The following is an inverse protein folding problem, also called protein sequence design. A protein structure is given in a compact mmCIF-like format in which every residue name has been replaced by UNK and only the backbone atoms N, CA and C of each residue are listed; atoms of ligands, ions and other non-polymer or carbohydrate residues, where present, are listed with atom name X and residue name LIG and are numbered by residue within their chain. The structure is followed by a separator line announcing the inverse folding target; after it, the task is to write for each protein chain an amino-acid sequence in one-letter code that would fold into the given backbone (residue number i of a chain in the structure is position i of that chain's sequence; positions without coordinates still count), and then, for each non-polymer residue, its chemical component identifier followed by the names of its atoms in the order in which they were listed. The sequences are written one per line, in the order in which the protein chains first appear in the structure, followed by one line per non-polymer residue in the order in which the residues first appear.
data_IF_184665258411
#
_entry.id   IF_184665258411
#
_cell.length_a   1.000
_cell.length_b   1.000
_cell.length_c   1.000
_cell.angle_alpha   90.00
_cell.angle_beta   90.00
_cell.angle_gamma   90.00
#
_symmetry.space_group_name_H-M   'P 1'
#
loop_
_entity.id
_entity.type
_entity.pdbx_description
1 polymer ?
#
# COMPACT_ATOMS: atom_id res chain seq x y z
N UNK A 1 -14.88 -10.40 -12.72
CA UNK A 1 -15.20 -8.68 -12.90
C UNK A 1 -13.84 -8.65 -12.17
N UNK A 2 -13.30 -8.42 -11.20
CA UNK A 2 -11.81 -8.42 -10.85
C UNK A 2 -10.44 -8.77 -11.11
N UNK A 3 -10.85 -9.67 -11.86
CA UNK A 3 -9.71 -10.97 -12.63
C UNK A 3 -9.65 -10.06 -13.90
N UNK A 4 -11.27 -9.97 -15.14
CA UNK A 4 -11.34 -8.81 -16.09
C UNK A 4 -9.93 -7.54 -15.88
N UNK A 5 -10.80 -6.77 -14.79
CA UNK A 5 -10.00 -5.58 -14.23
C UNK A 5 -8.66 -5.59 -13.99
N UNK A 6 -8.27 -6.07 -13.43
CA UNK A 6 -6.69 -6.84 -13.00
C UNK A 6 -5.85 -6.93 -14.78
N UNK A 7 -6.78 -7.92 -15.08
CA UNK A 7 -6.09 -8.06 -16.42
C UNK A 7 -5.89 -7.11 -17.70
N UNK A 8 -6.99 -6.35 -17.61
CA UNK A 8 -7.04 -4.85 -18.64
C UNK A 8 -5.92 -4.34 -17.81
N UNK A 9 -6.25 -3.45 -16.90
CA UNK A 9 -4.81 -2.61 -15.80
C UNK A 9 -3.53 -2.77 -15.99
N UNK A 10 -3.38 -4.29 -16.01
CA UNK A 10 -1.84 -4.79 -16.24
C UNK A 10 -1.45 -5.59 -17.64
N UNK A 11 -2.26 -5.51 -18.15
CA UNK A 11 -1.95 -6.24 -19.75
C UNK A 11 -1.14 -7.86 -19.78
N UNK A 12 -2.11 -8.54 -18.83
CA UNK A 12 -1.93 -9.56 -18.12
C UNK A 12 -2.88 -10.74 -18.57
N UNK A 13 -2.57 -11.97 -18.67
CA UNK A 13 -3.84 -12.69 -18.66
C UNK A 13 -3.89 -13.46 -16.97
N UNK A 14 -5.01 -12.78 -16.67
CA UNK A 14 -5.22 -13.53 -15.04
C UNK A 14 -6.68 -14.08 -15.03
N UNK A 15 -6.65 -15.54 -14.95
CA UNK A 15 -7.99 -15.99 -14.71
C UNK A 15 -8.38 -15.80 -13.37
N UNK A 16 -10.00 -16.29 -12.96
CA UNK A 16 -10.09 -15.95 -12.15
C UNK A 16 -9.92 -16.67 -10.87
N UNK A 17 -9.32 -17.74 -10.83
CA UNK A 17 -9.08 -18.94 -10.17
C UNK A 17 -7.68 -18.41 -9.56
N UNK A 18 -7.05 -17.06 -9.98
CA UNK A 18 -6.18 -16.39 -9.30
C UNK A 18 -6.06 -15.47 -8.11
N UNK A 19 -7.52 -14.66 -8.45
CA UNK A 19 -7.82 -13.85 -7.87
C UNK A 19 -9.12 -13.86 -6.88
N UNK A 20 -9.02 -13.67 -5.54
CA UNK A 20 -9.79 -13.90 -4.32
C UNK A 20 -10.13 -12.39 -3.49
N UNK A 21 -11.48 -11.92 -3.27
CA UNK A 21 -11.84 -11.05 -2.80
C UNK A 21 -12.44 -11.17 -0.82
N UNK A 22 -12.22 -10.20 -0.18
CA UNK A 22 -12.62 -10.02 0.88
C UNK A 22 -13.09 -8.87 1.47
N UNK A 23 -13.61 -8.32 2.59
CA UNK A 23 -13.93 -7.39 3.18
C UNK A 23 -12.86 -6.25 3.50
N UNK A 24 -12.39 -5.44 2.41
CA UNK A 24 -11.45 -4.93 2.65
C UNK A 24 -9.57 -5.92 2.20
N UNK A 25 -8.81 -5.10 2.17
CA UNK A 25 -7.28 -5.83 2.00
C UNK A 25 -7.16 -6.29 3.62
N UNK A 26 -7.40 -5.86 4.90
CA UNK A 26 -7.49 -5.82 5.82
C UNK A 26 -7.76 -7.39 6.19
N UNK A 27 -9.08 -7.98 5.49
CA UNK A 27 -9.22 -9.53 5.81
C UNK A 27 -8.70 -10.04 4.76
N UNK A 28 -8.14 -9.89 3.72
CA UNK A 28 -7.03 -10.46 2.92
C UNK A 28 -5.93 -10.55 3.78
N UNK A 29 -5.46 -9.97 4.21
CA UNK A 29 -4.01 -10.06 5.01
C UNK A 29 -4.19 -11.18 5.92
N UNK A 30 -5.39 -10.82 6.77
CA UNK A 30 -5.91 -11.44 7.67
C UNK A 30 -5.83 -12.90 7.88
N UNK A 31 -6.57 -13.38 6.69
CA UNK A 31 -6.35 -14.72 5.72
C UNK A 31 -5.25 -15.21 5.54
N UNK A 32 -4.33 -14.04 4.98
CA UNK A 32 -3.02 -14.69 4.18
C UNK A 32 -2.69 -15.08 5.57
N UNK A 33 -2.20 -14.59 6.37
CA UNK A 33 -1.86 -15.29 7.97
C UNK A 33 -1.95 -15.99 8.32
N UNK A 34 -3.42 -16.61 8.81
CA UNK A 34 -3.99 -17.43 9.43
C UNK A 34 -3.82 -19.01 8.63
N UNK A 35 -3.34 -19.00 7.12
CA UNK A 35 -2.91 -20.15 6.08
C UNK A 35 -1.89 -20.25 5.89
N UNK A 36 -1.01 -18.98 6.03
CA UNK A 36 0.63 -19.49 5.84
C UNK A 36 1.48 -18.24 6.93
N UNK A 37 0.69 -18.35 8.03
CA UNK A 37 1.89 -17.75 9.44
C UNK A 37 1.44 -18.90 10.79
N UNK A 38 1.38 -18.43 11.63
CA UNK A 38 1.04 -18.82 13.57
C UNK A 38 2.21 -18.93 13.78
N UNK A 39 2.33 -19.99 14.70
CA UNK A 39 3.26 -19.98 16.30
C UNK A 39 4.72 -20.84 15.30
N UNK A 40 5.19 -20.02 15.70
CA UNK A 40 6.68 -20.83 15.18
C UNK A 40 7.51 -20.04 13.43
N UNK A 41 6.54 -19.34 13.35
CA UNK A 41 6.34 -18.71 12.23
C UNK A 41 6.62 -17.04 12.29
N UNK A 42 7.25 -16.56 10.74
CA UNK A 42 7.55 -14.55 11.01
C UNK A 42 7.34 -14.40 10.21
N UNK A 43 7.25 -13.24 9.91
CA UNK A 43 6.83 -12.22 8.96
C UNK A 43 7.93 -11.22 9.00
N UNK A 44 8.24 -10.94 7.82
CA UNK A 44 9.51 -9.97 7.59
C UNK A 44 8.66 -8.75 6.99
N UNK A 45 8.54 -7.45 7.61
CA UNK A 45 8.59 -6.37 7.37
C UNK A 45 9.88 -4.87 7.14
N UNK A 46 9.73 -4.26 6.17
CA UNK A 46 10.84 -2.45 6.27
C UNK A 46 10.12 -1.62 6.75
N UNK A 47 10.46 -0.89 7.41
CA UNK A 47 9.87 0.12 8.25
C UNK A 47 10.53 1.27 7.73
N UNK A 48 9.78 2.63 8.15
CA UNK A 48 8.50 2.73 8.78
C UNK A 48 8.02 1.71 7.07
N UNK A 49 6.60 1.35 7.71
CA UNK A 49 5.53 1.17 7.07
C UNK A 49 4.55 0.91 7.24
N UNK A 50 3.31 -0.19 6.67
CA UNK A 50 1.85 0.08 7.57
C UNK A 50 1.72 -0.44 8.61
N UNK A 51 0.80 0.28 9.35
CA UNK A 51 1.08 0.26 10.65
C UNK A 51 -0.20 -1.35 11.16
N UNK A 52 -0.43 -1.43 10.70
CA UNK A 52 -1.88 -2.84 10.73
C UNK A 52 -0.93 -4.12 10.54
N UNK A 53 0.43 -3.95 9.87
CA UNK A 53 1.12 -5.46 9.71
C UNK A 53 1.57 -6.07 11.23
N UNK A 54 1.97 -5.29 12.48
CA UNK A 54 2.23 -6.08 13.41
C UNK A 54 0.90 -6.65 14.28
N UNK A 55 -0.40 -5.91 13.67
CA UNK A 55 -1.63 -6.57 14.46
C UNK A 55 -1.90 -7.66 13.65
N UNK A 56 -1.82 -7.63 12.43
CA UNK A 56 -1.95 -9.19 11.70
C UNK A 56 -1.82 -9.85 12.52
N UNK A 57 -0.25 -10.04 12.58
CA UNK A 57 0.64 -10.67 13.06
C UNK A 57 0.30 -11.14 14.27
N UNK A 58 0.14 -10.06 15.57
CA UNK A 58 -0.11 -10.47 16.35
C UNK A 58 -1.97 -11.44 16.85
N UNK A 59 -2.43 -11.41 15.80
CA UNK A 59 -4.20 -11.76 15.68
C UNK A 59 -3.91 -13.24 15.15
N UNK A 60 -2.89 -13.37 14.66
CA UNK A 60 -2.55 -15.01 14.07
C UNK A 60 -1.39 -15.46 14.49
N UNK A 61 -1.15 -15.03 15.68
CA UNK A 61 -0.07 -15.62 16.88
C UNK A 61 1.33 -15.64 16.22
N UNK A 62 1.56 -15.22 15.10
CA UNK A 62 3.02 -14.67 13.78
C UNK A 62 3.91 -14.11 14.56
N UNK A 63 5.10 -13.91 14.60
CA UNK A 63 6.10 -12.98 14.89
C UNK A 63 6.68 -11.86 13.46
N UNK A 64 6.00 -11.09 14.10
CA UNK A 64 6.72 -9.86 13.25
C UNK A 64 8.12 -9.14 13.29
N UNK A 65 8.72 -9.47 12.81
CA UNK A 65 10.45 -8.89 12.63
C UNK A 65 10.25 -7.90 11.41
N UNK A 66 11.23 -6.66 11.55
CA UNK A 66 11.35 -5.52 10.92
C UNK A 66 12.91 -5.34 10.30
N UNK A 67 13.40 -5.07 9.43
CA UNK A 67 14.30 -4.15 9.00
C UNK A 67 14.05 -2.74 8.62
N UNK A 68 15.15 -1.87 8.42
CA UNK A 68 15.30 -0.62 8.27
C UNK A 68 14.92 -0.24 6.91
N UNK A 69 14.24 0.41 6.27
CA UNK A 69 14.52 1.43 5.03
C UNK A 69 15.99 2.07 5.20
N UNK A 70 16.20 2.44 3.85
CA UNK A 70 17.21 3.43 4.07
C UNK A 70 16.46 5.24 4.43
N UNK A 71 17.16 6.35 4.39
CA UNK A 71 17.07 7.04 5.32
C UNK A 71 16.31 8.14 4.40
N UNK A 72 15.83 7.53 2.90
CA UNK A 72 15.38 8.72 1.99
C UNK A 72 14.11 7.68 1.79
N UNK A 73 13.73 6.38 2.46
CA UNK A 73 12.44 5.46 2.27
C UNK A 73 12.63 4.40 1.54
N UNK A 74 14.03 5.06 0.38
CA UNK A 74 14.14 3.65 -0.38
C UNK A 74 14.57 2.01 0.59
N UNK A 75 13.97 1.07 -0.68
CA UNK A 75 14.13 -0.19 -0.17
C UNK A 75 15.63 -0.83 -0.84
N UNK A 76 16.78 -0.86 -0.46
CA UNK A 76 17.80 -0.97 -1.06
C UNK A 76 18.13 -2.91 -1.33
N UNK A 77 18.04 -3.35 -2.38
CA UNK A 77 18.33 -4.55 -2.46
C UNK A 77 19.29 -5.33 -1.79
N UNK A 78 19.96 -5.06 -1.69
CA UNK A 78 21.40 -5.84 -0.72
C UNK A 78 20.92 -5.97 0.48
N UNK A 79 20.46 -4.87 1.50
CA UNK A 79 19.65 -4.80 2.02
C UNK A 79 18.44 -6.19 2.83
N UNK A 80 17.87 -5.97 1.65
CA UNK A 80 16.64 -6.52 1.72
C UNK A 80 17.15 -7.77 1.95
N UNK A 81 17.81 -8.50 0.60
CA UNK A 81 18.50 -9.63 0.43
C UNK A 81 19.23 -10.34 1.99
N UNK A 82 19.77 -9.51 2.16
CA UNK A 82 20.25 -9.76 3.80
C UNK A 82 20.11 -10.18 4.91
N UNK A 83 18.65 -9.21 4.75
CA UNK A 83 17.85 -9.10 5.85
C UNK A 83 16.69 -10.57 6.22
N UNK A 84 16.45 -11.07 4.81
CA UNK A 84 15.69 -12.40 4.20
C UNK A 84 16.50 -13.34 4.55
N UNK A 85 17.62 -13.96 4.12
CA UNK A 85 18.64 -15.29 4.27
C UNK A 85 19.20 -14.88 5.93
N UNK A 86 19.13 -13.69 7.06
CA UNK A 86 19.27 -13.71 7.98
C UNK A 86 18.41 -14.25 9.00
N UNK A 87 16.80 -13.48 9.03
CA UNK A 87 15.68 -14.29 9.65
C UNK A 87 14.97 -15.12 9.01
N UNK A 88 15.11 -15.69 7.62
CA UNK A 88 14.25 -16.69 7.28
C UNK A 88 12.86 -16.77 7.60
N UNK A 89 12.41 -15.46 6.88
CA UNK A 89 10.66 -14.97 7.27
C UNK A 89 9.88 -16.37 6.47
N UNK A 90 8.91 -16.99 6.88
CA UNK A 90 7.38 -17.47 6.40
C UNK A 90 6.83 -16.75 5.28
N UNK A 91 6.57 -15.55 5.47
CA UNK A 91 6.26 -14.02 4.80
C UNK A 91 7.60 -12.98 4.57
N UNK A 92 7.49 -12.73 3.46
CA UNK A 92 7.99 -11.19 3.14
C UNK A 92 7.21 -10.37 2.88
N UNK A 93 6.83 -9.00 3.91
CA UNK A 93 5.64 -8.06 3.37
C UNK A 93 6.21 -6.92 2.89
N UNK A 94 5.49 -6.82 1.97
CA UNK A 94 6.69 -5.53 1.16
C UNK A 94 5.01 -4.48 0.51
N UNK A 95 5.35 -3.50 1.12
CA UNK A 95 4.07 -2.09 0.56
C UNK A 95 4.54 -1.19 -0.43
N UNK A 96 3.83 -1.24 -1.78
CA UNK A 96 4.29 -0.58 -3.22
C UNK A 96 2.82 0.15 -3.68
N UNK A 97 2.36 1.28 -4.25
CA UNK A 97 3.50 2.51 -3.11
C UNK A 97 3.04 1.74 -1.38
N UNK A 98 4.25 2.20 -0.69
CA UNK A 98 4.22 1.95 0.91
C UNK A 98 3.64 3.08 1.87
N UNK A 99 3.17 2.70 2.97
CA UNK A 99 2.30 3.27 3.76
C UNK A 99 3.35 3.76 4.98
N UNK A 100 3.74 4.87 5.64
CA UNK A 100 3.85 5.86 5.33
C UNK A 100 4.27 6.92 4.21
N UNK A 101 5.48 6.54 3.37
CA UNK A 101 6.52 7.06 2.91
C UNK A 101 5.77 7.11 1.43
N UNK A 102 4.61 6.67 1.19
CA UNK A 102 4.55 6.64 -0.43
C UNK A 102 5.82 6.25 -1.70
N UNK A 103 6.97 6.14 -1.04
CA UNK A 103 7.85 4.99 -2.01
C UNK A 103 7.04 4.07 -2.43
N UNK A 104 7.21 4.00 -4.17
CA UNK A 104 7.29 2.80 -4.94
C UNK A 104 8.78 1.74 -4.67
N UNK A 105 8.60 0.83 -4.65
CA UNK A 105 9.24 -0.37 -4.86
C UNK A 105 9.73 -0.60 -5.90
N UNK A 106 11.02 -0.24 -6.02
CA UNK A 106 11.93 -0.53 -7.46
C UNK A 106 11.72 -2.18 -7.76
N UNK A 107 11.37 -2.69 -9.28
CA UNK A 107 11.30 -3.85 -9.57
C UNK A 107 12.85 -4.71 -9.56
N UNK A 108 13.82 -4.34 -9.63
CA UNK A 108 14.67 -5.03 -9.35
C UNK A 108 15.22 -5.44 -7.66
N UNK A 109 14.11 -4.11 -7.09
CA UNK A 109 14.28 -4.99 -5.47
C UNK A 109 13.64 -5.79 -5.50
N UNK A 110 12.37 -6.31 -5.65
CA UNK A 110 11.21 -7.05 -5.89
C UNK A 110 12.09 -8.63 -6.18
N UNK A 111 12.56 -8.47 -7.14
CA UNK A 111 13.30 -9.56 -8.11
C UNK A 111 14.30 -9.93 -7.21
N UNK A 112 14.87 -9.34 -6.52
CA UNK A 112 15.79 -9.49 -5.91
C UNK A 112 15.79 -10.40 -4.73
N UNK A 113 14.47 -9.96 -3.90
CA UNK A 113 13.52 -10.58 -3.21
C UNK A 113 12.84 -12.14 -3.19
N UNK A 114 12.69 -11.61 -4.23
CA UNK A 114 11.65 -13.05 -5.05
C UNK A 114 13.03 -14.13 -5.49
N UNK A 115 13.72 -13.80 -5.70
CA UNK A 115 15.21 -15.15 -5.44
C UNK A 115 15.54 -15.36 -4.34
N UNK A 116 15.26 -14.96 -3.09
CA UNK A 116 15.66 -15.11 -2.06
C UNK A 116 15.02 -16.01 -0.97
N UNK A 117 13.59 -15.20 -1.15
CA UNK A 117 12.81 -15.38 -0.26
C UNK A 117 12.30 -16.91 -0.13
N UNK A 118 12.30 -17.35 1.37
CA UNK A 118 11.99 -18.97 1.65
C UNK A 118 10.75 -19.22 1.52
N UNK A 119 9.89 -18.71 1.68
CA UNK A 119 8.45 -18.49 1.87
C UNK A 119 7.52 -17.37 1.12
N UNK A 120 6.42 -17.11 1.23
CA UNK A 120 5.39 -16.17 0.18
C UNK A 120 6.33 -14.86 0.23
N UNK A 121 6.24 -13.96 -0.88
CA UNK A 121 6.39 -12.75 -1.05
C UNK A 121 4.88 -11.78 -1.15
N UNK A 122 4.76 -11.10 -0.49
CA UNK A 122 3.31 -10.24 -0.45
C UNK A 122 3.93 -8.61 -0.83
N UNK A 123 2.98 -8.12 -1.58
CA UNK A 123 2.97 -6.40 -2.14
C UNK A 123 1.69 -6.56 -2.44
N UNK A 124 1.56 -5.58 -1.25
CA UNK A 124 0.81 -4.54 -0.89
C UNK A 124 0.80 -3.58 -1.56
N UNK A 125 0.06 -3.45 -2.76
CA UNK A 125 -0.26 -2.69 -3.93
C UNK A 125 -1.75 -1.76 -3.23
N UNK A 126 -2.15 -1.56 -2.21
CA UNK A 126 -3.70 -0.50 -1.88
C UNK A 126 -3.32 0.84 -2.24
N UNK A 127 -2.21 1.32 -3.35
CA UNK A 127 -2.00 2.80 -3.68
C UNK A 127 -1.47 2.57 -5.80
N UNK A 128 -1.61 1.34 -5.81
CA UNK A 128 -1.44 0.90 -6.74
C UNK A 128 -1.35 1.96 -8.16
N UNK A 129 -3.18 2.27 -8.57
CA UNK A 129 -3.81 3.17 -9.19
C UNK A 129 -3.07 4.86 -9.11
N UNK A 130 -2.08 5.12 -7.85
CA UNK A 130 -2.08 6.15 -8.31
C UNK A 130 0.02 6.23 -8.42
N UNK A 131 0.47 5.12 -9.33
CA UNK A 131 1.44 4.77 -9.71
C UNK A 131 1.77 6.13 -10.77
N UNK A 132 3.30 6.31 -10.97
CA UNK A 132 3.55 7.35 -12.24
C UNK A 132 3.47 6.56 -13.33
N UNK A 133 3.25 6.75 -14.44
CA UNK A 133 2.63 6.59 -15.90
C UNK A 133 4.49 5.38 -15.84
N UNK A 134 4.22 4.45 -16.78
CA UNK A 134 5.14 3.58 -16.43
C UNK A 134 6.06 2.88 -15.63
N UNK A 135 5.09 3.11 -14.43
CA UNK A 135 5.48 1.68 -13.17
C UNK A 135 5.17 0.77 -13.98
N UNK A 136 5.78 -0.46 -13.59
CA UNK A 136 5.81 -1.95 -14.08
C UNK A 136 4.70 -2.49 -13.09
N UNK A 137 3.60 -3.14 -13.34
CA UNK A 137 2.59 -3.72 -12.60
C UNK A 137 3.45 -4.63 -11.43
N UNK A 138 3.05 -5.34 -10.46
CA UNK A 138 3.76 -6.54 -10.05
C UNK A 138 3.01 -7.68 -10.48
N UNK A 139 1.66 -7.43 -10.84
CA UNK A 139 0.86 -8.94 -11.56
C UNK A 139 1.77 -9.02 -12.33
N UNK A 140 2.20 -8.27 -13.71
CA UNK A 140 3.23 -9.14 -14.68
C UNK A 140 4.03 -10.14 -13.96
N UNK A 141 4.59 -10.35 -12.79
CA UNK A 141 5.52 -10.99 -12.57
C UNK A 141 4.52 -12.51 -12.14
N UNK A 142 3.52 -12.15 -11.83
CA UNK A 142 2.72 -13.66 -10.88
C UNK A 142 2.69 -15.02 -11.92
N UNK A 143 2.92 -15.09 -13.23
CA UNK A 143 2.97 -16.19 -13.67
C UNK A 143 4.20 -17.21 -13.90
N UNK A 144 5.53 -15.96 -13.22
CA UNK A 144 6.69 -16.51 -13.26
C UNK A 144 6.83 -16.95 -11.60
N UNK A 145 6.36 -16.52 -10.58
CA UNK A 145 6.83 -16.42 -9.16
C UNK A 145 5.72 -17.33 -8.66
N UNK A 146 5.13 -18.17 -8.85
CA UNK A 146 4.45 -19.35 -7.78
C UNK A 146 4.25 -19.16 -6.14
N UNK A 147 4.82 -18.47 -5.52
CA UNK A 147 4.77 -17.85 -3.74
C UNK A 147 4.46 -16.34 -3.43
N UNK A 148 4.60 -15.23 -4.91
CA UNK A 148 4.45 -14.19 -5.12
C UNK A 148 2.81 -13.67 -4.91
N UNK A 149 2.25 -12.96 -3.95
CA UNK A 149 0.74 -12.48 -3.84
C UNK A 149 0.69 -10.80 -3.94
N UNK A 150 -0.10 -10.27 -4.88
CA UNK A 150 -0.23 -8.73 -5.01
C UNK A 150 -1.96 -8.86 -4.14
N UNK A 151 -1.88 -7.74 -3.24
CA UNK A 151 -2.94 -7.11 -2.67
C UNK A 151 -3.44 -6.02 -3.03
N UNK A 152 -4.31 -5.47 -3.17
CA UNK A 152 -5.00 -4.45 -3.66
C UNK A 152 -6.61 -4.02 -2.87
N UNK A 153 -7.14 -3.19 -2.82
CA UNK A 153 -8.33 -2.24 -2.53
C UNK A 153 -9.20 -1.27 -3.33
N UNK A 154 -10.15 -1.54 -2.98
CA UNK A 154 -11.17 -0.45 -3.73
C UNK A 154 -11.32 0.57 -3.31
N UNK A 155 -10.62 0.79 -1.61
CA UNK A 155 -10.93 1.46 -0.64
C UNK A 155 -9.99 3.06 -0.86
N UNK A 156 -8.97 2.93 -1.90
CA UNK A 156 -8.70 4.53 -2.16
C UNK A 156 -8.62 4.71 -3.75
N UNK A 157 -8.18 4.17 -4.81
CA UNK A 157 -8.97 4.78 -5.87
C UNK A 157 -10.12 4.79 -6.71
N UNK A 158 -10.92 3.67 -6.19
CA UNK A 158 -12.22 3.95 -6.75
C UNK A 158 -13.04 4.43 -5.11
N UNK A 159 -12.94 5.10 -4.08
CA UNK A 159 -13.70 5.70 -3.61
C UNK A 159 -14.68 5.10 -2.44
N UNK A 160 -14.14 3.92 -2.47
CA UNK A 160 -14.98 3.03 -1.60
C UNK A 160 -14.49 2.66 -0.42
N UNK A 161 -14.38 2.84 0.84
CA UNK A 161 -13.71 2.43 1.86
C UNK A 161 -15.04 2.16 2.41
N UNK A 162 -16.10 2.72 2.82
CA UNK A 162 -17.18 1.82 3.20
C UNK A 162 -18.16 0.73 2.50
N UNK A 163 -17.58 0.35 1.62
CA UNK A 163 -17.92 -0.99 0.62
C UNK A 163 -17.05 -1.88 1.16
N UNK A 164 -16.09 -1.70 1.82
CA UNK A 164 -15.12 -3.01 2.26
C UNK A 164 -14.76 -3.72 1.25
N UNK A 165 -14.30 -3.57 0.54
CA UNK A 165 -13.65 -4.52 -0.68
C UNK A 165 -12.19 -4.63 -1.33
N UNK A 166 -11.51 -5.28 -0.89
CA UNK A 166 -9.98 -5.84 -0.90
C UNK A 166 -10.24 -7.15 -1.88
N UNK A 167 -9.18 -7.15 -2.24
CA UNK A 167 -8.82 -8.89 -3.16
C UNK A 167 -7.30 -8.65 -2.98
N UNK A 168 -6.85 -9.97 -3.24
CA UNK A 168 -5.79 -10.55 -3.81
C UNK A 168 -5.70 -10.92 -5.04
N UNK A 169 -4.34 -11.16 -5.64
CA UNK A 169 -4.14 -11.85 -6.93
C UNK A 169 -2.92 -12.73 -6.53
N UNK A 170 -2.79 -14.14 -6.67
CA UNK A 170 -1.78 -14.96 -6.37
C UNK A 170 -2.08 -16.27 -7.41
N UNK A 171 -0.84 -17.32 -7.48
CA UNK A 171 -1.52 -18.81 -7.86
C UNK A 171 -2.78 -19.34 -7.22
N UNK A 172 -3.25 -20.23 -8.05
CA UNK A 172 -4.69 -20.92 -7.69
C UNK A 172 -4.34 -21.59 -6.16
N UNK A 173 -2.79 -22.30 -5.85
CA UNK A 173 -2.51 -22.92 -4.48
C UNK A 173 -2.43 -22.08 -3.87
N UNK A 174 -2.08 -21.04 -3.45
CA UNK A 174 -2.64 -19.91 -2.69
C UNK A 174 -3.91 -19.68 -2.35
N UNK A 175 -4.95 -18.90 -3.61
CA UNK A 175 -5.84 -18.88 -3.33
C UNK A 175 -6.92 -20.40 -2.54
N UNK A 176 -6.65 -21.40 -2.77
CA UNK A 176 -7.21 -22.60 -2.32
C UNK A 176 -7.11 -22.51 -0.84
N UNK A 177 -5.75 -22.14 -0.73
CA UNK A 177 -5.26 -22.43 1.13
C UNK A 177 -6.14 -21.32 1.48
N UNK A 178 -6.54 -19.89 1.16
CA UNK A 178 -7.15 -19.20 1.76
C UNK A 178 -8.45 -19.50 2.08
N UNK A 179 -8.92 -20.43 0.81
CA UNK A 179 -10.62 -20.93 1.15
C UNK A 179 -10.71 -21.87 1.89
N UNK A 180 -9.62 -22.43 2.40
CA UNK A 180 -9.38 -23.24 4.15
C UNK A 180 -9.86 -22.56 5.16
N UNK A 181 -9.27 -21.54 5.25
CA UNK A 181 -9.36 -20.27 6.40
C UNK A 181 -10.41 -19.63 6.49
N UNK A 182 -11.28 -19.05 5.44
CA UNK A 182 -12.42 -18.10 5.29
C UNK A 182 -13.25 -18.44 5.69
N UNK A 183 -14.46 -17.57 6.58
CA UNK A 183 -15.39 -18.18 6.90
C UNK A 183 -16.45 -17.87 6.19
N UNK A 184 -17.52 -18.78 6.17
CA UNK A 184 -18.74 -19.02 4.80
C UNK A 184 -19.35 -17.34 4.74
N UNK A 185 -20.05 -17.32 3.49
CA UNK A 185 -20.55 -16.29 3.11
C UNK A 185 -19.80 -14.55 3.66
N UNK A 186 -18.71 -14.76 3.99
CA UNK A 186 -17.41 -13.76 4.46
C UNK A 186 -17.99 -12.55 3.55
N UNK A 187 -18.49 -12.31 2.35
CA UNK A 187 -18.62 -10.96 1.60
C UNK A 187 -20.22 -10.74 1.37
N UNK A 188 -20.71 -9.68 1.85
CA UNK A 188 -22.06 -9.85 1.40
C UNK A 188 -22.40 -9.69 -0.02
N UNK A 189 -23.67 -9.52 -0.43
CA UNK A 189 -24.18 -9.79 -1.49
C UNK A 189 -23.88 -7.46 -2.41
N UNK A 190 -24.30 -7.21 -0.89
CA UNK A 190 -24.23 -5.75 -1.12
C UNK A 190 -23.01 -4.84 -1.54
N UNK A 191 -22.10 -5.63 -1.14
CA UNK A 191 -20.76 -5.36 -1.35
C UNK A 191 -20.38 -5.94 -2.67
N UNK A 192 -20.70 -6.77 -3.45
CA UNK A 192 -19.78 -7.42 -4.31
C UNK A 192 -20.79 -6.43 -5.87
N UNK A 193 -22.55 -6.55 -5.40
CA UNK A 193 -23.19 -5.26 -6.42
C UNK A 193 -22.30 -4.21 -6.16
N UNK A 194 -21.70 -3.46 -5.22
CA UNK A 194 -21.68 -2.13 -5.13
C UNK A 194 -19.75 -2.13 -6.66
N UNK A 195 -19.43 -3.19 -5.72
CA UNK A 195 -17.54 -3.21 -6.20
C UNK A 195 -18.16 -3.53 -7.93
N UNK A 196 -19.20 -4.52 -8.22
CA UNK A 196 -19.18 -4.89 -9.97
C UNK A 196 -19.63 -3.58 -10.57
N UNK A 197 -20.55 -2.79 -9.61
CA UNK A 197 -20.78 -1.48 -10.78
C UNK A 197 -19.57 -0.67 -10.55
N UNK A 198 -19.12 -0.37 -9.71
CA UNK A 198 -17.46 0.25 -9.62
C UNK A 198 -16.80 -0.16 -10.84
N UNK A 199 -16.27 -1.42 -10.85
CA UNK A 199 -15.58 -1.97 -11.89
C UNK A 199 -16.23 -1.85 -13.68
N UNK A 200 -17.54 -1.88 -13.69
CA UNK A 200 -17.79 -0.95 -14.91
C UNK A 200 -17.78 0.20 -14.71
N UNK A 201 -17.48 1.07 -14.33
CA UNK A 201 -17.25 2.31 -14.60
C UNK A 201 -15.67 3.00 -14.41
N UNK A 202 -14.94 1.90 -13.98
CA UNK A 202 -13.58 1.99 -13.98
C UNK A 202 -12.96 2.96 -14.93
N UNK A 203 -13.03 2.93 -16.11
CA UNK A 203 -12.31 4.17 -17.21
C UNK A 203 -13.08 5.65 -16.63
N UNK A 204 -13.66 5.62 -15.90
CA UNK A 204 -13.59 7.40 -15.29
C UNK A 204 -13.10 7.60 -14.26
N UNK A 205 -12.31 6.95 -13.65
CA UNK A 205 -11.77 6.98 -12.77
C UNK A 205 -10.35 7.44 -13.11
N UNK A 206 -9.71 7.47 -14.17
CA UNK A 206 -8.35 7.80 -15.24
C UNK A 206 -8.26 9.33 -15.02
N UNK A 207 -9.51 10.03 -16.03
CA UNK A 207 -9.09 11.41 -15.35
C UNK A 207 -9.00 11.99 -13.85
N UNK A 208 -9.51 11.35 -12.67
CA UNK A 208 -9.79 11.79 -11.34
C UNK A 208 -8.29 11.51 -10.92
N UNK A 209 -7.48 10.23 -11.21
CA UNK A 209 -6.15 9.64 -10.76
C UNK A 209 -5.34 10.70 -11.56
N UNK A 210 -5.04 11.20 -12.67
CA UNK A 210 -4.40 11.97 -13.57
C UNK A 210 -4.27 13.15 -12.66
N UNK A 211 -5.18 14.10 -12.67
CA UNK A 211 -5.17 15.19 -11.50
C UNK A 211 -4.99 15.03 -9.80
N UNK A 212 -5.11 14.01 -9.69
CA UNK A 212 -4.47 13.27 -7.91
C UNK A 212 -3.25 13.08 -7.98
N UNK A 213 -2.16 12.73 -9.57
CA UNK A 213 -1.00 12.69 -9.98
C UNK A 213 -0.23 13.78 -9.90
N UNK A 214 -0.87 14.88 -10.73
CA UNK A 214 -0.44 16.70 -10.91
C UNK A 214 -0.58 16.85 -9.60
N UNK A 215 -1.62 17.09 -8.80
CA UNK A 215 -1.88 17.82 -7.31
C UNK A 215 -0.46 17.10 -6.81
N UNK A 216 -0.07 15.90 -6.43
CA UNK A 216 1.00 15.49 -5.70
C UNK A 216 2.47 15.69 -5.88
N UNK A 217 2.27 16.00 -6.96
CA UNK A 217 3.60 16.24 -7.99
C UNK A 217 3.93 17.33 -7.55
N UNK A 218 3.30 18.36 -7.76
CA UNK A 218 3.12 19.64 -7.70
C UNK A 218 3.15 20.06 -6.04
N UNK A 219 2.40 19.01 -5.32
CA UNK A 219 2.41 19.08 -3.64
C UNK A 219 4.16 18.82 -3.23
N UNK A 220 4.54 18.26 -3.80
CA UNK A 220 6.16 17.75 -3.67
C UNK A 220 6.86 18.40 -4.06
N UNK A 221 7.42 19.54 -5.13
CA UNK A 221 7.71 20.50 -5.36
C UNK A 221 7.57 21.46 -4.58
N UNK A 222 5.97 21.89 -4.03
CA UNK A 222 6.09 23.54 -3.66
C UNK A 222 6.60 22.71 -2.25
N UNK A 223 6.35 21.65 -1.83
CA UNK A 223 7.26 21.31 0.45
C UNK A 223 8.57 21.65 0.03
N UNK A 224 8.92 21.04 -1.01
CA UNK A 224 11.03 21.85 -1.37
C UNK A 224 11.19 22.91 -1.50
N UNK A 225 10.23 23.74 -2.53
CA UNK A 225 10.58 25.21 -2.30
C UNK A 225 10.69 26.06 -1.48
N UNK A 226 9.84 25.48 -0.10
CA UNK A 226 9.46 26.39 0.63
C UNK A 226 10.05 25.48 1.85
N UNK A 227 11.71 24.94 1.62
CA UNK A 227 12.60 24.45 2.30
C UNK A 227 12.35 23.44 3.40
N UNK A 228 11.54 22.44 2.85
CA UNK A 228 10.64 20.91 3.61
C UNK A 228 11.21 19.82 2.87
N UNK A 229 11.67 19.06 4.21
CA UNK A 229 11.49 17.76 3.12
C UNK A 229 10.68 16.99 2.68
N UNK A 230 10.47 16.36 1.59
CA UNK A 230 8.65 15.52 0.91
C UNK A 230 9.56 14.44 0.15
N UNK A 231 8.51 13.16 0.74
CA UNK A 231 9.34 11.97 0.24
C UNK A 231 8.92 11.79 -1.52
N UNK A 232 9.53 11.31 -2.40
CA UNK A 232 9.33 10.89 -3.23
C UNK A 232 7.84 9.98 -2.94
N UNK A 233 6.66 10.44 -3.93
CA UNK A 233 5.23 9.61 -4.05
C UNK A 233 5.07 9.21 -4.95
N UNK A 234 4.05 8.07 -4.73
CA UNK A 234 3.59 7.38 -6.38
C UNK A 234 2.50 6.76 -5.39
N UNK A 235 1.63 7.31 -4.08
CA UNK A 235 0.60 7.29 -3.47
C UNK A 235 -0.45 8.19 -3.64
N UNK A 236 -1.51 8.55 -2.62
CA UNK A 236 -2.30 9.61 -2.96
C UNK A 236 -2.53 10.60 -1.57
N UNK A 237 -0.92 10.51 -1.47
CA UNK A 237 -0.16 11.39 -0.58
C UNK A 237 1.12 11.32 -0.21
N UNK A 238 1.73 12.79 0.69
CA UNK A 238 2.90 12.97 0.66
C UNK A 238 3.62 12.84 2.17
N UNK A 239 4.31 11.86 2.61
CA UNK A 239 5.29 12.39 3.89
C UNK A 239 5.89 13.54 3.82
N UNK A 240 5.62 14.25 4.54
CA UNK A 240 6.97 15.55 5.19
C UNK A 240 7.18 15.70 6.33
N UNK A 241 8.20 16.87 5.87
CA UNK A 241 8.72 17.19 7.26
C UNK A 241 10.03 17.57 7.28
N UNK A 242 11.45 17.49 8.35
CA UNK A 242 11.81 17.13 9.46
C UNK A 242 11.16 18.12 10.39
N UNK A 243 10.01 18.20 10.90
CA UNK A 243 10.06 19.22 12.32
C UNK A 243 10.40 18.89 13.53
N UNK A 244 11.14 20.05 13.98
CA UNK A 244 11.29 19.30 15.68
C UNK A 244 10.42 18.70 16.59
N UNK A 245 8.99 20.12 16.43
CA UNK A 245 7.59 19.38 17.24
C UNK A 245 7.07 19.56 15.80
N UNK A 246 6.80 18.31 15.31
CA UNK A 246 5.59 17.84 14.60
C UNK A 246 4.07 17.81 14.84
N UNK A 247 4.13 17.66 16.42
CA UNK A 247 2.71 17.84 17.06
C UNK A 247 2.70 19.40 17.12
N UNK A 248 3.50 20.04 17.39
CA UNK A 248 2.95 21.35 17.34
C UNK A 248 2.45 21.92 16.05
N UNK A 249 3.27 21.35 14.72
CA UNK A 249 2.84 21.71 13.40
C UNK A 249 1.52 21.08 13.02
N UNK A 250 0.95 19.74 13.33
CA UNK A 250 -0.25 19.02 13.08
C UNK A 250 -1.29 19.92 13.96
N UNK A 251 -1.38 20.02 15.02
CA UNK A 251 -2.06 20.78 16.03
C UNK A 251 -2.06 22.42 15.35
N UNK A 252 -1.29 22.66 14.86
CA UNK A 252 -1.52 24.18 14.37
C UNK A 252 -2.46 24.52 12.71
N UNK A 253 -1.97 23.17 12.35
CA UNK A 253 -2.83 23.19 11.13
C UNK A 253 -4.23 22.75 11.62
N UNK A 254 -4.48 21.84 12.65
CA UNK A 254 -6.06 21.49 12.96
C UNK A 254 -7.19 22.60 13.52
N UNK A 255 -6.05 23.77 13.88
CA UNK A 255 -6.45 24.51 14.69
C UNK A 255 -7.32 25.56 13.38
N UNK A 256 -6.07 25.55 12.39
CA UNK A 256 -7.16 26.39 11.14
C UNK A 256 -7.95 25.49 10.24
N UNK A 257 -8.43 24.18 10.25
CA UNK A 257 -9.53 23.63 9.75
C UNK A 257 -9.16 22.57 8.80
N UNK A 258 -7.69 22.52 8.78
CA UNK A 258 -6.21 21.62 8.19
C UNK A 258 -6.35 20.40 8.91
N UNK A 259 -7.26 18.97 8.49
CA UNK A 259 -6.93 17.83 9.22
C UNK A 259 -5.85 17.21 8.19
N UNK A 260 -4.40 16.41 8.71
CA UNK A 260 -3.60 15.91 8.59
C UNK A 260 -2.95 14.76 9.11
N UNK A 261 -2.52 13.91 8.58
CA UNK A 261 -2.00 12.76 9.93
C UNK A 261 -1.08 13.09 10.22
N UNK A 262 -0.24 12.89 11.72
CA UNK A 262 0.58 12.71 12.55
C UNK A 262 1.37 11.31 12.73
N UNK A 263 2.02 10.51 11.42
CA UNK A 263 2.19 9.18 11.08
C UNK A 263 3.29 9.69 10.61
N UNK A 264 4.19 8.08 10.68
CA UNK A 264 5.68 8.21 10.12
C UNK A 264 6.75 7.87 10.84
N UNK A 265 7.50 8.20 10.39
CA UNK A 265 8.66 8.29 11.37
C UNK A 265 8.52 9.44 12.23
N UNK A 266 9.26 9.51 13.29
CA UNK A 266 9.42 11.13 14.39
C UNK A 266 10.02 12.07 13.37
N UNK A 267 9.37 13.26 13.96
CA UNK A 267 9.32 14.67 12.98
C UNK A 267 8.56 14.76 11.58
N UNK A 268 8.13 13.89 11.41
CA UNK A 268 7.33 13.33 10.28
C UNK A 268 5.90 13.74 9.94
N UNK A 269 5.03 14.25 9.33
CA UNK A 269 3.18 14.34 9.41
C UNK A 269 3.25 13.95 7.58
N UNK A 270 1.94 13.15 7.25
CA UNK A 270 1.77 13.03 6.06
C UNK A 270 0.37 13.61 5.55
N UNK A 271 0.38 14.46 4.49
CA UNK A 271 -0.51 14.90 4.10
C UNK A 271 -1.52 14.35 2.64
N UNK A 272 -2.72 14.42 3.18
CA UNK A 272 -3.54 13.45 2.01
C UNK A 272 -3.78 14.75 0.58
N UNK A 273 -3.64 13.80 -0.53
CA UNK A 273 -3.67 14.55 -1.90
C UNK A 273 -5.22 14.77 -2.13
N UNK A 274 -5.60 16.10 -1.70
CA UNK A 274 -7.42 16.60 -2.29
C UNK A 274 -7.10 17.34 -3.59
N UNK A 275 -8.52 18.24 -3.39
CA UNK A 275 -8.83 19.07 -4.48
C UNK A 275 -7.84 20.40 -4.52
N UNK A 276 -7.36 20.79 -5.36
CA UNK A 276 -7.04 21.94 -5.78
C UNK A 276 -6.38 23.07 -4.69
N UNK A 277 -8.03 23.44 -4.30
CA UNK A 277 -8.85 24.25 -3.23
C UNK A 277 -8.14 23.37 -2.13
N UNK A 278 -8.48 21.97 -1.51
CA UNK A 278 -8.38 21.76 -0.32
C UNK A 278 -6.66 21.50 -0.04
N UNK A 279 -5.87 21.28 -1.14
CA UNK A 279 -4.34 21.79 -1.20
C UNK A 279 -3.92 23.12 -1.16
N UNK A 280 -4.23 24.41 -1.78
CA UNK A 280 -3.98 25.52 -1.24
C UNK A 280 -4.82 25.87 0.22
N UNK A 281 -5.26 25.54 0.69
CA UNK A 281 -5.43 25.47 2.33
C UNK A 281 -5.02 24.87 2.94
N UNK A 282 -4.21 23.77 2.63
CA UNK A 282 -2.91 23.61 3.34
C UNK A 282 -1.85 24.04 3.10
N UNK A 283 -1.37 24.41 1.92
CA UNK A 283 -0.47 25.79 1.76
C UNK A 283 -0.40 27.26 2.38
N UNK A 284 -1.15 27.18 2.39
CA UNK A 284 -1.66 28.91 2.83
C UNK A 284 -1.64 28.34 4.77
N UNK A 285 -2.38 27.54 5.25
CA UNK A 285 -1.88 27.06 7.01
C UNK A 285 -0.52 26.70 7.10
N UNK A 286 -0.12 25.85 6.31
CA UNK A 286 1.51 25.33 6.56
C UNK A 286 2.38 26.84 6.49
N UNK A 287 2.04 27.66 5.72
CA UNK A 287 2.87 28.75 5.91
C UNK A 287 2.97 29.77 6.97
N UNK A 288 1.42 29.79 7.49
CA UNK A 288 1.22 30.53 8.59
C UNK A 288 1.63 29.62 9.60
N UNK A 289 1.50 28.62 9.93
CA UNK A 289 2.09 27.71 11.17
C UNK A 289 3.67 27.84 11.38
N UNK A 290 4.40 27.81 10.26
CA UNK A 290 6.17 28.06 10.20
C UNK A 290 6.34 29.49 10.55
N UNK A 291 5.62 30.36 9.94
CA UNK A 291 5.64 32.07 10.28
C UNK A 291 6.25 32.18 12.09
#
# INVERSE_FOLDING_TARGET
DLAVYLATEAGVSLPAENVWAANGSNEVMLQLLQAFGGPSRSVLGFTPSYSMYPDYCRDTFTRYVTAPRSPDFSLDPARAVEAILQRQPTVVLLGSPNNPTGTALPIETLLAVLRVAPGLVVVDEAYAEFRRPGTVSVLELLADHPRLVVTRTMSKAFGLAGARVGYLAASPAIVDAIRLVRLPYHLSAVSQVVARAALRHSGQLAGQLASLRRERDELVWWLRENGLTAADSDANFVLFGRFPDRHAVWQGLLDRGVLIRETGPEQWLRVSIGTPEENAAFRSALQEVRS
#
